data_IF_725599339862
#
_entry.id   IF_725599339862
#
_cell.length_a   1.000
_cell.length_b   1.000
_cell.length_c   1.000
_cell.angle_alpha   90.00
_cell.angle_beta   90.00
_cell.angle_gamma   90.00
#
_symmetry.space_group_name_H-M   'P 1'
#
loop_
_entity.id
_entity.type
_entity.pdbx_description
1 polymer ?
#
# COMPACT_ATOMS: atom_id res chain seq x y z
N UNK A 1 40.56 -4.67 -28.11
CA UNK A 1 40.14 -4.94 -26.84
C UNK A 1 39.92 -3.55 -25.87
N UNK A 2 38.50 -3.58 -25.61
CA UNK A 2 37.71 -2.46 -25.00
C UNK A 2 37.08 -3.18 -23.56
N UNK A 3 37.64 -2.75 -22.55
CA UNK A 3 36.69 -3.50 -21.59
C UNK A 3 35.32 -2.82 -21.37
N UNK A 4 34.59 -3.97 -20.97
CA UNK A 4 33.44 -3.64 -20.96
C UNK A 4 32.94 -2.71 -19.32
N UNK A 5 32.13 -1.53 -19.61
CA UNK A 5 31.61 -0.36 -18.50
C UNK A 5 31.34 -0.98 -17.45
N UNK A 6 31.10 -0.54 -16.48
CA UNK A 6 29.94 -0.79 -15.27
C UNK A 6 28.55 -0.14 -15.87
N UNK A 7 27.70 -1.05 -15.29
CA UNK A 7 27.09 -1.09 -15.50
C UNK A 7 25.64 -0.12 -13.92
N UNK A 8 26.19 0.69 -14.44
CA UNK A 8 25.03 1.65 -13.66
C UNK A 8 23.50 1.70 -13.42
N UNK A 9 23.33 1.03 -11.95
CA UNK A 9 21.70 0.57 -11.94
C UNK A 9 20.36 2.20 -12.32
N UNK A 10 19.45 2.31 -13.05
CA UNK A 10 18.95 3.58 -13.06
C UNK A 10 17.33 3.04 -12.61
N UNK A 11 17.19 2.75 -11.55
CA UNK A 11 16.41 2.48 -10.86
C UNK A 11 14.69 2.92 -11.53
N UNK A 12 13.76 2.01 -11.53
CA UNK A 12 12.24 2.13 -12.02
C UNK A 12 11.79 2.69 -10.48
N UNK A 13 11.04 4.08 -10.08
CA UNK A 13 10.77 5.16 -9.51
C UNK A 13 10.54 4.60 -8.10
N UNK A 14 11.17 4.61 -7.71
CA UNK A 14 10.73 3.95 -6.21
C UNK A 14 9.89 4.95 -5.22
N UNK A 15 9.23 3.36 -4.52
CA UNK A 15 8.25 4.02 -3.73
C UNK A 15 8.23 5.04 -3.02
N UNK A 16 7.10 6.11 -2.78
CA UNK A 16 7.17 7.11 -2.44
C UNK A 16 8.18 7.40 -1.08
N UNK A 17 8.89 8.18 -1.14
CA UNK A 17 9.38 8.49 0.37
C UNK A 17 8.07 8.70 1.42
N UNK A 18 8.40 7.56 2.37
CA UNK A 18 7.68 7.73 3.24
C UNK A 18 7.74 8.86 4.70
N UNK A 19 6.97 9.55 5.37
CA UNK A 19 7.42 10.18 6.43
C UNK A 19 8.20 8.95 7.47
N UNK A 20 8.89 9.59 7.73
CA UNK A 20 9.79 9.17 9.51
C UNK A 20 8.22 9.08 9.81
N UNK A 21 8.61 7.24 10.30
CA UNK A 21 7.27 6.59 11.40
C UNK A 21 7.64 5.68 12.42
N UNK A 22 7.30 6.31 13.83
CA UNK A 22 7.38 5.43 14.72
C UNK A 22 6.50 4.24 15.37
N UNK A 23 5.38 4.16 14.49
CA UNK A 23 4.64 3.35 15.04
C UNK A 23 2.80 3.98 15.78
N UNK A 24 3.90 4.46 16.28
CA UNK A 24 2.57 5.94 16.88
C UNK A 24 2.34 6.37 16.03
N UNK A 25 1.06 6.54 15.34
CA UNK A 25 0.75 7.46 14.31
C UNK A 25 -0.89 8.10 15.05
N UNK A 26 -1.28 8.98 14.84
CA UNK A 26 -2.52 9.85 15.03
C UNK A 26 -2.98 9.84 13.13
N UNK A 27 -4.26 10.19 13.00
CA UNK A 27 -5.47 9.88 11.88
C UNK A 27 -5.82 11.08 12.53
N UNK A 28 -5.57 12.41 11.82
CA UNK A 28 -6.60 13.38 11.53
C UNK A 28 -7.33 14.21 10.45
N UNK A 29 -8.53 13.94 10.91
CA UNK A 29 -9.27 14.01 9.74
C UNK A 29 -10.33 15.66 10.02
N UNK A 30 -11.53 16.37 9.17
CA UNK A 30 -12.00 17.24 8.98
C UNK A 30 -10.84 18.49 8.95
N UNK A 31 -9.88 18.51 8.22
CA UNK A 31 -8.88 19.48 7.83
C UNK A 31 -9.67 20.12 7.07
N UNK A 32 -9.60 21.86 7.08
CA UNK A 32 -10.10 22.86 6.30
C UNK A 32 -9.00 22.61 4.98
N UNK A 33 -9.92 22.74 3.99
CA UNK A 33 -9.55 23.14 2.35
C UNK A 33 -7.90 23.88 2.25
N UNK A 34 -8.15 24.77 3.26
CA UNK A 34 -7.00 25.63 3.43
C UNK A 34 -5.32 25.53 4.01
N UNK A 35 -5.70 24.27 4.37
CA UNK A 35 -4.66 23.75 5.65
C UNK A 35 -3.21 23.29 5.11
N UNK A 36 -2.46 24.05 5.91
CA UNK A 36 -1.07 24.14 5.30
C UNK A 36 -0.08 23.08 6.19
N UNK A 37 0.74 22.82 5.71
CA UNK A 37 1.90 21.70 6.17
C UNK A 37 2.19 22.51 7.47
N UNK A 38 2.53 23.87 7.25
CA UNK A 38 3.28 24.54 8.27
C UNK A 38 2.61 24.73 9.08
N UNK A 39 1.11 25.16 8.69
CA UNK A 39 0.24 25.10 10.15
C UNK A 39 0.13 24.10 11.08
N UNK A 40 -0.20 22.85 9.81
CA UNK A 40 -0.15 21.70 10.81
C UNK A 40 0.88 21.14 11.94
N UNK A 41 2.08 21.25 11.15
CA UNK A 41 3.34 21.32 12.30
C UNK A 41 3.36 21.91 13.17
N UNK A 42 2.88 23.11 13.49
CA UNK A 42 2.77 23.68 14.98
C UNK A 42 1.86 23.79 15.79
N UNK A 43 0.53 23.55 15.29
CA UNK A 43 -0.67 23.11 15.79
C UNK A 43 -0.56 21.93 16.30
N UNK A 44 -0.04 20.77 15.77
CA UNK A 44 0.63 19.15 16.44
C UNK A 44 1.48 19.08 17.32
N UNK A 45 2.84 19.59 17.26
CA UNK A 45 3.93 19.65 17.70
C UNK A 45 3.79 20.43 19.81
N UNK A 46 2.59 21.08 19.51
CA UNK A 46 2.40 22.14 20.46
C UNK A 46 2.00 21.29 21.83
N UNK A 47 2.79 21.40 22.79
CA UNK A 47 2.93 20.74 24.19
C UNK A 47 3.53 19.20 24.41
N UNK A 48 4.20 18.96 22.65
CA UNK A 48 5.11 17.46 22.08
C UNK A 48 5.87 17.67 21.31
N UNK A 49 6.68 18.85 21.37
CA UNK A 49 8.03 19.61 20.51
C UNK A 49 8.47 18.36 20.47
N UNK A 50 8.78 17.29 21.36
CA UNK A 50 10.21 16.90 21.50
C UNK A 50 9.98 15.66 20.82
N UNK A 51 8.44 15.26 20.75
CA UNK A 51 7.88 13.85 20.62
C UNK A 51 7.09 14.20 19.15
N UNK A 52 6.96 14.91 18.23
CA UNK A 52 6.61 14.97 17.34
C UNK A 52 7.72 14.41 16.23
N UNK A 53 7.72 13.58 15.42
CA UNK A 53 8.81 12.83 14.47
C UNK A 53 8.13 13.31 13.13
N UNK A 54 6.57 13.22 12.28
CA UNK A 54 6.76 13.93 11.07
C UNK A 54 4.68 13.93 10.62
N UNK A 55 4.71 14.99 9.85
CA UNK A 55 3.50 15.37 9.58
C UNK A 55 3.40 14.93 8.31
N UNK A 56 2.16 14.18 7.86
CA UNK A 56 2.14 14.37 6.56
C UNK A 56 0.85 14.32 5.95
N UNK A 57 0.15 15.47 5.08
CA UNK A 57 -0.62 16.19 4.82
C UNK A 57 -1.43 15.50 3.31
N UNK A 58 -2.66 15.32 3.49
CA UNK A 58 -3.32 14.44 2.55
C UNK A 58 -4.30 15.66 1.84
N UNK A 59 -4.13 16.64 1.24
CA UNK A 59 -5.12 17.80 1.25
C UNK A 59 -6.33 16.86 0.60
N UNK A 60 -6.04 16.75 -0.68
CA UNK A 60 -7.13 15.72 -1.41
C UNK A 60 -8.37 15.61 -0.68
N UNK A 61 -7.76 14.30 0.70
CA UNK A 61 -9.13 13.82 1.47
C UNK A 61 -9.45 15.10 2.93
N UNK A 62 -8.77 16.22 2.95
CA UNK A 62 -8.96 16.47 4.29
C UNK A 62 -8.20 16.01 5.00
N UNK A 63 -7.35 15.27 5.08
CA UNK A 63 -7.01 15.03 6.12
C UNK A 63 -4.82 14.75 6.42
N UNK A 64 -5.00 14.23 7.58
CA UNK A 64 -3.35 14.14 7.93
C UNK A 64 -3.11 12.74 8.27
N UNK A 65 -1.54 12.59 8.86
CA UNK A 65 -1.46 11.55 9.95
C UNK A 65 0.00 12.46 10.09
N UNK A 66 0.11 12.24 11.59
CA UNK A 66 0.97 12.90 12.60
C UNK A 66 1.40 11.63 13.21
N UNK A 67 3.34 11.62 13.19
CA UNK A 67 3.75 10.20 14.14
C UNK A 67 4.62 10.92 15.28
N UNK A 68 4.59 10.07 16.26
CA UNK A 68 4.82 10.59 17.57
C UNK A 68 6.05 9.79 18.22
N UNK A 69 6.97 10.26 18.72
CA UNK A 69 8.15 9.06 19.01
C UNK A 69 7.63 7.73 20.50
N UNK A 70 6.65 8.35 20.51
CA UNK A 70 6.20 7.31 21.84
C UNK A 70 4.38 6.97 22.06
N UNK A 71 3.81 6.49 22.22
CA UNK A 71 2.65 6.26 22.71
C UNK A 71 1.80 7.30 23.53
N UNK A 72 2.28 7.28 24.58
CA UNK A 72 2.22 8.43 25.26
C UNK A 72 2.41 9.66 24.81
N UNK A 73 2.90 9.91 24.42
CA UNK A 73 2.85 11.79 23.35
C UNK A 73 1.99 11.25 22.58
N UNK A 74 1.45 10.26 21.59
CA UNK A 74 0.53 10.62 20.82
C UNK A 74 -0.92 10.45 21.43
N UNK A 75 -1.10 9.34 22.21
CA UNK A 75 -2.54 9.70 23.54
C UNK A 75 -2.70 10.57 24.02
N UNK A 76 -1.64 11.72 24.33
CA UNK A 76 -1.70 12.90 24.93
C UNK A 76 -2.18 14.06 23.94
N UNK A 77 -1.39 14.12 22.80
CA UNK A 77 -1.91 14.43 21.39
C UNK A 77 -3.37 14.23 21.05
N UNK A 78 -3.80 13.11 20.98
CA UNK A 78 -5.27 12.56 20.92
C UNK A 78 -6.38 13.34 21.34
N UNK A 79 -5.94 13.39 22.99
CA UNK A 79 -6.90 13.60 24.28
C UNK A 79 -7.27 15.24 24.29
N UNK A 80 -5.61 16.30 23.58
CA UNK A 80 -5.97 17.27 23.52
C UNK A 80 -6.93 18.08 22.60
N UNK A 81 -6.53 16.82 21.34
CA UNK A 81 -6.47 17.91 19.55
C UNK A 81 -7.81 16.96 19.11
N UNK A 82 -8.72 16.02 19.65
CA UNK A 82 -9.52 15.21 19.32
C UNK A 82 -10.81 16.64 19.61
N UNK A 83 -11.43 17.12 18.65
CA UNK A 83 -12.89 17.64 18.80
C UNK A 83 -11.83 19.16 19.31
N UNK A 84 -10.86 19.49 18.73
CA UNK A 84 -10.33 20.87 19.23
C UNK A 84 -10.42 21.89 17.84
N UNK A 85 -10.97 22.85 17.85
CA UNK A 85 -10.69 23.83 16.57
C UNK A 85 -9.41 23.53 15.85
N UNK A 86 -9.29 23.38 14.53
CA UNK A 86 -8.03 24.25 13.43
C UNK A 86 -8.55 25.10 12.75
N UNK A 87 -8.10 26.06 12.81
CA UNK A 87 -8.66 27.58 11.54
C UNK A 87 -10.04 27.34 11.24
N UNK A 88 -10.72 27.18 12.70
CA UNK A 88 -12.33 26.95 12.13
C UNK A 88 -12.88 25.39 12.47
N UNK A 89 -12.48 24.93 12.00
CA UNK A 89 -12.83 23.53 11.61
C UNK A 89 -12.69 22.42 12.99
N UNK A 90 -13.46 22.12 13.61
CA UNK A 90 -13.35 20.80 14.53
C UNK A 90 -12.88 19.49 14.07
N UNK A 91 -11.48 18.99 14.55
CA UNK A 91 -10.55 17.91 14.01
C UNK A 91 -11.47 16.07 14.80
N UNK A 92 -11.28 15.64 14.19
CA UNK A 92 -11.48 14.71 13.99
C UNK A 92 -10.47 13.60 14.06
N UNK A 93 -9.27 13.09 15.24
CA UNK A 93 -7.94 12.55 15.64
C UNK A 93 -8.73 11.12 16.02
N UNK A 94 -8.18 10.23 15.66
CA UNK A 94 -8.34 8.53 16.30
C UNK A 94 -6.78 7.91 15.60
N UNK A 95 -5.97 7.30 16.98
CA UNK A 95 -5.10 6.41 17.02
C UNK A 95 -4.89 5.70 16.15
N UNK A 96 -3.53 5.16 15.51
CA UNK A 96 -3.79 4.22 14.53
C UNK A 96 -2.97 3.07 15.38
N UNK A 97 -3.50 2.11 15.75
CA UNK A 97 -2.91 0.89 16.47
C UNK A 97 -1.95 0.35 15.48
N UNK A 98 -0.82 0.06 15.97
CA UNK A 98 -0.17 -0.75 14.77
C UNK A 98 0.17 -2.13 14.73
N UNK A 99 -1.00 -2.73 13.78
CA UNK A 99 -1.36 -4.16 13.59
C UNK A 99 -1.78 -4.02 12.22
N UNK A 100 -0.35 -5.00 10.98
CA UNK A 100 -1.36 -5.25 9.56
C UNK A 100 -2.62 -6.51 10.08
N UNK A 101 -3.35 -6.30 10.75
CA UNK A 101 -4.89 -6.95 10.65
C UNK A 101 -5.83 -6.07 11.62
N UNK A 102 -7.53 -6.75 10.88
CA UNK A 102 -8.77 -6.19 11.28
C UNK A 102 -9.16 -7.36 11.95
N UNK A 103 -8.57 -7.67 13.24
CA UNK A 103 -9.73 -8.15 14.40
C UNK A 103 -8.98 -7.53 15.52
N UNK A 104 -9.62 -6.79 16.55
CA UNK A 104 -11.33 -7.24 16.92
C UNK A 104 -11.97 -6.08 17.67
N UNK A 105 -13.22 -5.51 17.36
CA UNK A 105 -14.34 -5.09 18.15
C UNK A 105 -15.07 -5.78 19.12
N UNK A 106 -14.83 -5.75 20.56
CA UNK A 106 -14.71 -5.91 21.73
C UNK A 106 -16.19 -5.47 21.39
N UNK A 107 -17.21 -6.07 21.16
CA UNK A 107 -18.69 -5.44 21.85
C UNK A 107 -18.77 -6.29 23.05
N UNK A 108 -19.20 -5.47 24.18
CA UNK A 108 -20.09 -6.07 25.32
C UNK A 108 -20.85 -6.74 25.08
N UNK A 109 -21.24 -7.84 26.24
CA UNK A 109 -22.48 -8.78 26.66
C UNK A 109 -23.59 -7.86 27.53
N UNK A 110 -24.47 -7.96 26.96
CA UNK A 110 -25.77 -8.08 28.33
C UNK A 110 -27.00 -8.18 27.40
N UNK A 111 -27.67 -9.20 27.40
CA UNK A 111 -29.05 -9.52 27.53
C UNK A 111 -30.17 -10.77 26.70
N UNK A 112 -29.96 -11.66 27.73
CA UNK A 112 -30.40 -13.43 27.09
C UNK A 112 -32.02 -12.72 27.52
N UNK A 113 -32.78 -13.48 26.47
CA UNK A 113 -33.71 -14.17 26.85
C UNK A 113 -34.21 -15.84 25.73
N UNK A 114 -34.41 -17.01 26.16
CA UNK A 114 -33.98 -18.27 26.14
C UNK A 114 -35.27 -19.01 25.90
N UNK A 115 -35.07 -19.34 24.74
CA UNK A 115 -35.85 -21.20 24.05
C UNK A 115 -37.24 -21.44 23.94
N UNK A 116 -37.60 -22.49 23.07
CA UNK A 116 -36.75 -23.68 23.01
C UNK A 116 -37.08 -24.12 21.59
N UNK A 117 -36.62 -25.04 21.09
CA UNK A 117 -37.00 -26.65 20.24
C UNK A 117 -37.98 -26.75 19.17
N UNK A 118 -37.48 -27.15 18.22
CA UNK A 118 -38.25 -28.62 17.90
C UNK A 118 -37.05 -29.31 16.62
N UNK A 119 -36.55 -30.66 17.39
CA UNK A 119 -36.24 -31.48 16.78
C UNK A 119 -37.19 -32.06 15.60
N UNK A 120 -36.55 -32.88 14.45
CA UNK A 120 -37.19 -33.67 13.54
C UNK A 120 -36.05 -34.65 12.84
N UNK A 121 -36.26 -35.89 13.22
CA UNK A 121 -35.39 -36.56 13.11
C UNK A 121 -36.21 -37.33 11.45
N UNK A 122 -35.54 -37.78 10.58
CA UNK A 122 -36.04 -38.71 9.53
C UNK A 122 -34.81 -39.59 8.55
N UNK A 123 -34.18 -40.48 9.21
CA UNK A 123 -33.77 -41.85 8.70
C UNK A 123 -34.37 -42.06 7.11
N UNK A 124 -33.80 -42.89 6.55
CA UNK A 124 -32.82 -43.72 6.00
C UNK A 124 -32.97 -44.18 4.02
N UNK A 125 -31.62 -44.52 3.85
CA UNK A 125 -31.40 -45.17 2.49
C UNK A 125 -30.20 -45.65 2.42
N UNK A 126 -29.41 -46.67 2.12
CA UNK A 126 -28.54 -47.43 1.96
C UNK A 126 -28.54 -47.81 0.63
N UNK A 127 -27.28 -47.09 -0.65
CA UNK A 127 -27.16 -47.73 -1.84
C UNK A 127 -25.88 -47.78 -2.44
N UNK A 128 -25.17 -48.70 -1.46
CA UNK A 128 -24.00 -49.67 -2.28
C UNK A 128 -23.07 -49.06 -3.10
N UNK A 129 -21.89 -48.89 -2.59
CA UNK A 129 -20.39 -49.20 -3.58
C UNK A 129 -20.56 -49.28 -4.96
N UNK A 130 -19.90 -48.21 -5.67
CA UNK A 130 -18.54 -48.52 -6.87
C UNK A 130 -17.30 -48.23 -6.62
N UNK A 131 -16.13 -48.51 -6.41
CA UNK A 131 -15.16 -48.36 -6.37
C UNK A 131 -14.75 -48.45 -7.81
N UNK A 132 -13.92 -47.13 -7.58
CA UNK A 132 -12.54 -47.17 -9.19
C UNK A 132 -12.52 -45.65 -8.83
N UNK A 133 -10.96 -45.89 -8.56
CA UNK A 133 -10.09 -44.64 -8.50
C UNK A 133 -9.77 -43.58 -9.55
N UNK A 134 -9.88 -42.15 -9.19
CA UNK A 134 -8.95 -41.54 -9.70
C UNK A 134 -8.89 -40.57 -9.08
N UNK A 135 -7.19 -39.74 -8.79
CA UNK A 135 -6.60 -38.25 -7.95
C UNK A 135 -7.69 -37.65 -8.04
N UNK A 136 -7.35 -37.07 -6.60
CA UNK A 136 -7.86 -36.06 -5.96
C UNK A 136 -7.37 -34.68 -6.21
N UNK A 137 -7.54 -34.39 -7.54
CA UNK A 137 -7.18 -32.62 -8.07
C UNK A 137 -8.29 -31.82 -7.04
N UNK A 138 -7.74 -31.39 -5.85
CA UNK A 138 -7.69 -30.20 -5.26
C UNK A 138 -8.78 -29.46 -6.43
N UNK A 139 -10.17 -29.04 -6.50
CA UNK A 139 -11.09 -28.53 -7.04
C UNK A 139 -10.44 -27.13 -7.10
N UNK A 140 -9.94 -26.84 -8.09
CA UNK A 140 -9.20 -25.28 -8.61
C UNK A 140 -10.78 -24.54 -8.80
N UNK A 141 -10.35 -23.24 -8.08
CA UNK A 141 -11.47 -22.30 -8.54
C UNK A 141 -11.40 -21.74 -10.07
N UNK A 142 -12.15 -21.66 -10.50
CA UNK A 142 -12.36 -21.02 -12.34
C UNK A 142 -11.48 -19.39 -12.19
N UNK A 143 -11.91 -18.49 -11.16
CA UNK A 143 -11.10 -17.19 -11.65
C UNK A 143 -11.42 -16.89 -9.83
N UNK A 144 -9.84 -16.27 -9.56
CA UNK A 144 -9.78 -14.99 -8.70
C UNK A 144 -8.99 -13.98 -9.01
N UNK A 145 -9.54 -12.91 -8.26
CA UNK A 145 -9.84 -11.69 -8.80
C UNK A 145 -9.08 -10.36 -7.56
N UNK A 146 -7.88 -9.31 -8.51
CA UNK A 146 -7.09 -9.07 -7.87
C UNK A 146 -7.12 -7.26 -8.11
N UNK A 147 -7.07 -6.17 -7.48
CA UNK A 147 -7.01 -5.21 -7.59
C UNK A 147 -5.22 -4.56 -6.94
N UNK A 148 -4.99 -4.64 -8.17
CA UNK A 148 -2.96 -4.01 -8.23
C UNK A 148 -3.07 -2.66 -8.62
N UNK A 149 -2.54 -1.64 -7.73
CA UNK A 149 -2.21 -0.57 -7.80
C UNK A 149 -1.14 -0.10 -8.11
N UNK A 150 -1.16 0.93 -9.36
CA UNK A 150 0.41 1.22 -9.65
C UNK A 150 0.61 2.96 -9.40
N UNK A 151 2.02 3.16 -9.10
CA UNK A 151 1.91 4.34 -8.32
C UNK A 151 2.08 5.75 -9.49
N UNK A 152 1.89 5.37 -10.76
CA UNK A 152 2.38 5.77 -12.30
C UNK A 152 1.32 5.48 -13.37
N UNK A 153 0.74 5.99 -13.94
CA UNK A 153 0.10 5.49 -15.51
C UNK A 153 1.34 5.01 -16.40
N UNK A 154 2.67 5.29 -16.64
CA UNK A 154 3.83 5.31 -17.22
C UNK A 154 3.96 3.92 -16.87
N UNK A 155 4.25 3.07 -16.03
CA UNK A 155 4.45 1.92 -15.55
C UNK A 155 3.45 0.68 -15.92
N UNK A 156 2.09 1.00 -15.63
CA UNK A 156 0.98 0.57 -16.49
C UNK A 156 1.54 0.37 -17.88
N UNK A 157 1.55 1.32 -18.55
CA UNK A 157 1.60 1.62 -20.03
C UNK A 157 3.38 0.58 -20.57
N UNK A 158 4.12 0.78 -19.67
CA UNK A 158 5.09 -0.06 -20.01
C UNK A 158 4.63 -1.46 -19.85
N UNK A 159 3.86 -1.89 -18.62
CA UNK A 159 3.73 -2.98 -19.06
C UNK A 159 2.59 -3.96 -19.96
N UNK A 160 1.82 -3.05 -20.17
CA UNK A 160 0.77 -2.74 -21.19
C UNK A 160 1.91 -3.26 -22.48
N UNK A 161 2.91 -3.14 -22.57
CA UNK A 161 3.77 -3.31 -24.09
C UNK A 161 4.34 -4.35 -23.58
N UNK A 162 5.21 -4.43 -22.42
CA UNK A 162 6.02 -5.70 -22.47
C UNK A 162 5.65 -6.96 -21.81
N UNK A 163 4.16 -7.17 -21.73
CA UNK A 163 3.25 -7.90 -20.62
C UNK A 163 4.16 -8.60 -19.44
N UNK A 164 4.73 -7.66 -19.06
CA UNK A 164 5.77 -8.21 -17.53
C UNK A 164 5.21 -6.88 -16.95
N UNK A 165 4.60 -7.50 -15.52
CA UNK A 165 4.56 -6.95 -14.23
C UNK A 165 5.19 -7.50 -12.82
N UNK A 166 5.47 -6.57 -12.07
CA UNK A 166 6.10 -6.64 -10.63
C UNK A 166 5.39 -5.74 -9.81
N UNK A 167 4.73 -7.10 -8.41
CA UNK A 167 3.51 -6.40 -7.30
C UNK A 167 4.62 -5.90 -6.40
N UNK A 168 4.44 -5.91 -5.04
CA UNK A 168 4.81 -5.43 -3.98
C UNK A 168 5.28 -6.56 -3.63
N UNK A 169 6.25 -6.76 -2.56
CA UNK A 169 6.84 -7.93 -2.24
C UNK A 169 5.47 -8.77 -1.02
N UNK A 170 5.06 -8.12 -0.25
CA UNK A 170 4.08 -8.64 0.25
C UNK A 170 2.96 -9.69 -0.42
N UNK A 171 2.78 -9.01 -1.70
CA UNK A 171 1.46 -9.60 -2.37
C UNK A 171 2.19 -11.24 -3.15
N UNK A 172 3.21 -10.73 -3.39
CA UNK A 172 3.83 -12.27 -3.91
C UNK A 172 3.18 -13.59 -3.66
N UNK A 173 3.32 -14.20 -2.50
CA UNK A 173 2.47 -14.97 -1.50
C UNK A 173 1.59 -15.45 -2.39
N UNK A 174 0.46 -14.54 -1.68
CA UNK A 174 -1.05 -13.85 -2.25
C UNK A 174 -1.68 -14.85 -3.62
N UNK A 175 -0.91 -13.91 -4.49
CA UNK A 175 -0.71 -13.73 -5.93
C UNK A 175 -0.03 -15.57 -6.10
N UNK A 176 0.87 -15.87 -6.05
CA UNK A 176 1.49 -17.53 -6.22
C UNK A 176 0.21 -18.33 -6.03
N UNK A 177 0.07 -18.70 -4.47
CA UNK A 177 -0.97 -19.06 -3.83
C UNK A 177 -2.27 -19.27 -4.92
N UNK A 178 -3.00 -17.86 -5.19
CA UNK A 178 -4.25 -17.88 -6.32
C UNK A 178 -3.32 -18.95 -7.80
N UNK A 179 -2.05 -18.05 -8.26
CA UNK A 179 -1.80 -19.32 -9.42
C UNK A 179 -2.24 -20.94 -9.71
N UNK A 180 -1.82 -20.90 -8.39
CA UNK A 180 -1.73 -22.26 -7.96
C UNK A 180 -3.11 -23.04 -7.95
N UNK A 181 -3.91 -22.13 -6.85
CA UNK A 181 -5.54 -22.62 -7.00
C UNK A 181 -6.38 -22.30 -7.80
N UNK A 182 -6.21 -21.36 -8.80
CA UNK A 182 -7.33 -21.02 -9.43
C UNK A 182 -6.91 -21.28 -10.84
N UNK A 183 -7.83 -21.36 -11.74
CA UNK A 183 -6.97 -21.31 -13.17
C UNK A 183 -7.20 -20.02 -14.07
N UNK A 184 -7.77 -19.17 -13.41
CA UNK A 184 -7.24 -17.72 -13.99
C UNK A 184 -7.44 -16.85 -12.50
N UNK A 185 -5.80 -16.37 -12.93
CA UNK A 185 -6.09 -14.92 -11.73
C UNK A 185 -6.11 -13.89 -13.09
N UNK A 186 -6.76 -13.05 -12.11
CA UNK A 186 -7.17 -11.59 -13.32
C UNK A 186 -6.66 -10.72 -12.21
N UNK A 187 -5.59 -9.91 -12.44
CA UNK A 187 -5.36 -8.55 -12.23
C UNK A 187 -6.07 -7.20 -12.55
N UNK A 188 -6.61 -6.54 -12.01
CA UNK A 188 -7.48 -5.40 -11.75
C UNK A 188 -6.68 -4.40 -11.91
N UNK A 189 -6.25 -3.19 -12.87
CA UNK A 189 -5.14 -2.00 -12.15
C UNK A 189 -5.53 -0.83 -12.37
N UNK A 190 -5.09 -0.20 -11.78
CA UNK A 190 -5.28 1.31 -11.51
C UNK A 190 -4.47 2.22 -10.87
N UNK A 191 -4.01 3.26 -11.56
CA UNK A 191 -2.84 4.10 -11.28
C UNK A 191 -3.50 5.11 -9.57
N UNK A 192 -2.09 5.35 -9.36
CA UNK A 192 -2.84 6.48 -7.91
C UNK A 192 -3.22 7.78 -8.86
N UNK A 193 -4.50 8.13 -7.72
CA UNK A 193 -5.06 9.36 -8.01
C UNK A 193 -5.74 9.22 -9.68
N UNK A 194 -5.80 8.46 -10.40
CA UNK A 194 -6.68 8.54 -11.54
C UNK A 194 -7.34 8.93 -11.96
N UNK A 195 -8.53 8.11 -10.56
CA UNK A 195 -10.44 8.22 -10.49
C UNK A 195 -10.69 7.25 -11.29
N UNK A 196 -9.80 6.37 -12.16
CA UNK A 196 -10.37 5.20 -12.50
C UNK A 196 -9.08 4.25 -13.09
N UNK A 197 -10.22 2.90 -13.15
CA UNK A 197 -9.63 1.95 -13.05
C UNK A 197 -8.66 2.05 -14.56
N UNK A 198 -7.31 1.29 -15.02
CA UNK A 198 -6.41 1.41 -16.37
C UNK A 198 -6.81 0.23 -17.25
N UNK A 199 -7.52 -1.02 -16.60
CA UNK A 199 -7.20 -2.52 -17.76
C UNK A 199 -7.24 -3.41 -16.42
N UNK A 200 -7.43 -4.42 -16.86
CA UNK A 200 -7.09 -5.67 -16.70
C UNK A 200 -6.67 -6.47 -17.31
N UNK A 201 -5.56 -7.67 -16.71
CA UNK A 201 -4.53 -8.96 -17.19
C UNK A 201 -4.72 -10.02 -16.59
N UNK A 202 -4.44 -10.92 -17.18
CA UNK A 202 -4.62 -12.43 -16.89
C UNK A 202 -3.10 -12.93 -16.30
N UNK A 203 -2.22 -13.23 -15.53
CA UNK A 203 -1.49 -13.47 -14.72
C UNK A 203 -1.02 -15.18 -15.54
N UNK A 204 0.14 -15.09 -16.32
CA UNK A 204 0.56 -15.57 -16.74
C UNK A 204 1.54 -16.84 -17.11
N UNK A 205 2.43 -16.48 -15.69
CA UNK A 205 3.30 -17.22 -14.89
C UNK A 205 3.41 -16.82 -12.90
N UNK A 206 3.83 -18.12 -12.42
CA UNK A 206 4.55 -17.68 -10.98
C UNK A 206 5.23 -16.67 -10.97
N UNK A 207 5.30 -16.13 -9.97
CA UNK A 207 6.57 -15.18 -9.49
C UNK A 207 7.50 -15.99 -9.21
N UNK A 208 8.54 -16.06 -9.45
CA UNK A 208 9.68 -17.27 -9.33
C UNK A 208 10.61 -16.65 -8.43
N UNK A 209 11.96 -17.15 -7.50
CA UNK A 209 12.48 -17.11 -6.31
C UNK A 209 14.08 -16.62 -7.28
N UNK A 210 14.29 -17.44 -8.20
CA UNK A 210 15.30 -17.10 -8.85
C UNK A 210 15.65 -16.02 -9.97
N UNK A 211 14.07 -15.36 -10.27
CA UNK A 211 13.85 -14.56 -11.69
C UNK A 211 14.19 -15.29 -12.69
N UNK A 212 13.27 -14.95 -13.76
CA UNK A 212 13.66 -15.86 -15.43
C UNK A 212 14.13 -14.23 -15.88
N UNK A 213 15.65 -14.28 -16.14
CA UNK A 213 16.60 -13.49 -16.92
C UNK A 213 16.22 -12.94 -17.87
N UNK A 214 15.10 -13.44 -18.67
CA UNK A 214 14.10 -13.28 -20.10
C UNK A 214 13.16 -11.85 -19.56
N UNK A 215 12.78 -11.91 -18.59
CA UNK A 215 11.94 -11.06 -17.76
C UNK A 215 12.34 -10.26 -17.24
N UNK A 216 13.29 -8.94 -18.14
CA UNK A 216 14.03 -7.89 -18.28
C UNK A 216 12.95 -6.70 -18.85
N UNK A 217 12.59 -6.01 -17.94
CA UNK A 217 11.77 -4.70 -18.41
C UNK A 217 12.52 -3.80 -19.19
N UNK A 218 12.46 -3.62 -20.28
CA UNK A 218 13.38 -2.87 -21.04
C UNK A 218 13.57 -1.26 -19.92
N UNK A 219 14.83 -1.22 -19.77
CA UNK A 219 14.73 0.31 -19.40
C UNK A 219 14.68 1.32 -20.62
N UNK A 220 13.76 2.07 -20.20
CA UNK A 220 13.79 3.27 -20.89
C UNK A 220 14.82 3.99 -20.71
N UNK A 221 16.04 4.38 -21.12
CA UNK A 221 17.02 5.47 -20.57
C UNK A 221 15.97 7.10 -20.68
N UNK A 222 16.20 7.93 -19.13
CA UNK A 222 15.49 8.68 -19.13
C UNK A 222 15.76 10.17 -20.37
N UNK A 223 14.70 10.42 -21.28
CA UNK A 223 14.79 11.39 -21.72
C UNK A 223 14.32 12.47 -20.77
N UNK A 224 15.47 12.99 -20.13
CA UNK A 224 15.50 14.05 -19.53
C UNK A 224 15.25 15.43 -20.00
N UNK A 225 13.73 15.43 -19.70
CA UNK A 225 12.87 16.23 -19.58
C UNK A 225 13.45 17.40 -18.49
N UNK A 226 14.11 18.65 -18.43
CA UNK A 226 14.57 19.71 -17.34
C UNK A 226 13.07 19.98 -16.60
N UNK A 227 13.17 19.46 -15.82
CA UNK A 227 12.05 19.83 -15.23
C UNK A 227 11.52 18.72 -13.55
N UNK A 228 11.55 17.48 -14.26
CA UNK A 228 11.28 15.98 -13.57
C UNK A 228 11.72 15.71 -12.49
N UNK A 229 12.95 16.66 -11.51
CA UNK A 229 13.48 15.86 -10.27
C UNK A 229 13.40 17.02 -8.83
N UNK A 230 12.58 17.74 -9.03
CA UNK A 230 13.12 18.41 -7.70
C UNK A 230 11.96 17.98 -6.30
N UNK A 231 12.60 17.31 -5.27
CA UNK A 231 12.32 17.04 -4.26
C UNK A 231 12.40 18.29 -3.57
N UNK A 232 11.27 19.29 -3.40
CA UNK A 232 11.60 20.58 -3.29
C UNK A 232 11.73 20.68 -1.42
N UNK A 233 12.59 20.34 -1.22
CA UNK A 233 13.18 20.47 0.84
C UNK A 233 13.51 21.78 0.94
N UNK A 234 12.42 22.37 1.85
CA UNK A 234 12.63 23.61 2.54
C UNK A 234 13.03 22.95 4.13
N UNK A 235 14.17 23.27 4.80
CA UNK A 235 14.78 23.76 6.24
C UNK A 235 13.43 24.59 6.89
N UNK A 236 13.28 24.25 7.72
CA UNK A 236 11.75 24.69 8.82
C UNK A 236 12.99 25.21 9.90
N UNK A 237 13.10 25.92 10.86
CA UNK A 237 13.68 26.34 12.13
C UNK A 237 13.26 25.75 13.46
N UNK A 238 13.58 25.69 14.19
CA UNK A 238 13.04 24.88 15.36
C UNK A 238 11.61 26.57 15.63
N UNK A 239 10.26 26.41 16.06
CA UNK A 239 9.74 27.18 16.77
C UNK A 239 9.93 26.81 17.99
N UNK A 240 8.66 27.59 18.28
CA UNK A 240 8.39 27.75 19.85
C UNK A 240 7.70 26.21 20.34
N UNK A 241 6.80 25.79 19.61
CA UNK A 241 5.89 24.73 19.48
C UNK A 241 6.08 23.74 18.57
N UNK A 242 7.20 23.93 17.39
CA UNK A 242 8.10 22.76 16.67
C UNK A 242 9.29 22.44 16.36
N UNK A 243 10.00 21.15 17.09
CA UNK A 243 11.12 21.47 16.17
C UNK A 243 11.97 22.11 15.08
N UNK A 244 13.35 21.95 14.76
CA UNK A 244 13.77 22.28 13.38
C UNK A 244 13.46 20.69 12.62
N UNK A 245 13.55 21.34 11.33
CA UNK A 245 13.19 19.85 10.47
C UNK A 245 12.99 20.16 8.78
N UNK A 246 12.47 19.63 8.17
CA UNK A 246 12.00 19.99 6.68
C UNK A 246 11.24 19.37 6.25
N UNK A 247 10.39 20.50 5.42
CA UNK A 247 8.95 19.97 4.44
C UNK A 247 9.71 19.74 3.04
N UNK A 248 9.48 18.56 2.89
CA UNK A 248 9.34 17.81 1.86
C UNK A 248 8.34 17.69 0.96
N UNK A 249 8.19 18.04 -0.33
CA UNK A 249 7.62 18.58 -1.25
C UNK A 249 7.66 17.60 -2.49
N UNK A 250 6.97 16.24 -2.77
CA UNK A 250 7.13 15.98 -4.20
C UNK A 250 6.40 16.22 -4.86
N UNK A 251 5.96 17.10 -5.60
CA UNK A 251 5.20 17.59 -7.32
C UNK A 251 4.73 16.90 -7.76
N UNK A 252 5.95 15.84 -7.99
CA UNK A 252 5.42 14.46 -8.97
C UNK A 252 4.50 13.39 -8.82
N UNK A 253 4.23 13.91 -6.73
CA UNK A 253 3.12 12.42 -6.57
C UNK A 253 2.47 13.27 -5.80
N UNK A 254 2.44 13.99 -5.48
CA UNK A 254 1.46 15.54 -5.04
C UNK A 254 1.42 14.96 -3.59
N UNK A 255 2.47 14.44 -2.89
CA UNK A 255 2.68 14.24 -1.43
C UNK A 255 3.63 15.59 -1.04
N UNK A 256 3.01 16.16 0.25
CA UNK A 256 3.87 17.21 1.14
C UNK A 256 3.90 16.48 2.57
N UNK A 257 4.82 16.25 3.22
CA UNK A 257 4.96 16.12 5.33
C UNK A 257 6.09 17.08 5.21
N UNK A 258 6.15 17.01 6.52
CA UNK A 258 7.40 17.35 7.47
C UNK A 258 7.79 16.67 8.27
N UNK A 259 8.84 16.65 8.13
CA UNK A 259 9.83 15.80 9.19
C UNK A 259 10.60 16.57 10.41
N UNK A 260 10.78 15.96 11.59
CA UNK A 260 11.63 16.86 12.40
C UNK A 260 13.04 16.51 12.04
N UNK A 261 14.17 17.19 12.87
CA UNK A 261 15.44 16.60 12.29
C UNK A 261 15.70 15.84 13.75
N UNK A 262 16.19 14.36 13.68
CA UNK A 262 16.53 13.89 15.02
C UNK A 262 17.44 14.29 15.90
N UNK A 263 17.42 14.73 17.33
CA UNK A 263 18.03 15.60 18.48
C UNK A 263 19.50 15.02 18.81
N UNK A 264 19.69 13.73 17.88
CA UNK A 264 20.79 12.77 18.54
C UNK A 264 21.85 12.66 17.28
N UNK A 265 22.82 13.25 17.46
CA UNK A 265 24.07 13.19 16.06
C UNK A 265 24.01 11.47 15.86
N UNK A 266 22.76 11.08 14.87
CA UNK A 266 23.55 10.33 13.94
C UNK A 266 24.39 10.70 12.75
N UNK A 267 25.99 10.31 12.73
CA UNK A 267 26.49 10.91 11.69
C UNK A 267 25.65 10.49 10.30
N UNK A 268 25.87 12.03 9.87
CA UNK A 268 25.18 11.43 8.48
C UNK A 268 26.55 10.95 7.36
N UNK A 269 25.91 9.27 6.85
CA UNK A 269 26.64 8.49 6.48
C UNK A 269 26.93 9.28 4.76
N UNK A 270 27.88 10.13 4.93
CA UNK A 270 28.64 11.11 3.46
C UNK A 270 29.15 9.64 3.08
N UNK A 271 28.83 9.34 1.89
CA UNK A 271 29.64 8.17 1.09
C UNK A 271 30.87 8.80 1.00
N UNK A 272 31.85 8.41 1.71
CA UNK A 272 33.47 8.05 1.50
C UNK A 272 33.61 6.51 1.53
N UNK A 273 33.33 5.78 0.42
CA UNK A 273 34.40 4.70 0.85
C UNK A 273 36.06 5.16 0.00
N UNK A 274 36.62 5.04 0.89
CA UNK A 274 38.05 5.00 0.96
C UNK A 274 39.04 3.43 1.02
N UNK A 275 38.92 3.21 -0.12
CA UNK A 275 39.66 1.80 0.04
C UNK A 275 41.23 1.27 1.24
N UNK A 276 40.95 0.74 1.79
CA UNK A 276 42.23 -0.13 2.31
C UNK A 276 41.60 -1.58 2.79
N UNK A 277 42.14 -2.80 2.97
CA UNK A 277 42.12 -4.00 2.69
C UNK A 277 42.33 -4.30 3.96
N UNK A 278 42.36 -5.86 3.80
CA UNK A 278 42.78 -7.03 4.64
C UNK A 278 42.44 -6.78 5.93
N UNK A 279 41.79 -8.57 6.66
CA UNK A 279 41.60 -9.96 7.36
C UNK A 279 41.28 -9.14 8.89
N UNK A 280 40.12 -9.68 9.54
CA UNK A 280 40.43 -10.82 10.24
C UNK A 280 38.89 -10.82 10.76
N UNK A 281 38.95 -11.97 10.91
CA UNK A 281 37.46 -12.93 11.20
C UNK A 281 37.14 -12.92 12.99
N UNK A 282 35.69 -13.05 13.17
CA UNK A 282 35.09 -13.67 14.17
C UNK A 282 33.65 -12.81 14.72
N UNK A 283 32.67 -13.78 15.22
CA UNK A 283 31.59 -13.89 15.75
C UNK A 283 31.15 -13.33 16.54
N UNK A 284 30.00 -12.43 16.91
CA UNK A 284 29.30 -12.24 18.09
C UNK A 284 27.92 -12.12 17.35
N UNK A 285 26.55 -12.78 17.77
CA UNK A 285 25.08 -12.35 17.31
C UNK A 285 24.84 -11.81 18.92
N UNK A 286 23.58 -10.19 18.12
CA UNK A 286 22.52 -9.94 18.98
C UNK A 286 21.84 -9.34 18.29
N UNK A 287 20.37 -9.44 17.92
CA UNK A 287 19.28 -9.43 17.24
C UNK A 287 19.01 -7.64 17.34
N UNK A 288 19.00 -6.54 16.10
CA UNK A 288 18.75 -5.74 16.17
C UNK A 288 17.44 -5.57 16.09
N UNK A 289 16.39 -4.28 16.85
CA UNK A 289 15.18 -4.89 16.65
C UNK A 289 14.33 -4.55 15.17
N UNK A 290 13.75 -5.06 15.15
CA UNK A 290 12.70 -5.79 14.18
C UNK A 290 12.16 -4.51 13.66
N UNK A 291 11.87 -4.19 12.16
CA UNK A 291 10.41 -3.72 11.83
C UNK A 291 10.69 -2.20 10.74
N UNK A 292 11.46 -1.52 9.88
CA UNK A 292 10.68 -0.88 8.96
C UNK A 292 10.81 -1.67 7.99
N UNK A 293 9.09 -1.98 7.10
CA UNK A 293 9.36 -2.45 5.96
C UNK A 293 9.38 -1.40 4.84
N UNK A 294 10.71 -1.13 4.52
CA UNK A 294 10.74 -1.30 2.91
C UNK A 294 9.82 -1.41 1.78
N UNK A 295 8.89 -0.67 1.52
CA UNK A 295 8.16 -1.42 0.19
C UNK A 295 9.04 -1.69 -1.00
N UNK A 296 9.64 -2.72 -0.96
CA UNK A 296 10.21 -2.87 -1.97
C UNK A 296 9.68 -3.61 -2.88
N UNK A 297 9.68 -3.26 -4.20
CA UNK A 297 8.82 -3.95 -5.09
C UNK A 297 9.78 -5.47 -5.88
N UNK A 298 9.12 -5.99 -5.75
CA UNK A 298 8.78 -7.56 -5.96
C UNK A 298 9.42 -8.19 -7.11
N UNK A 299 9.46 -9.06 -7.50
CA UNK A 299 9.95 -9.74 -8.51
C UNK A 299 9.00 -9.81 -10.06
N UNK A 300 9.72 -9.80 -11.10
CA UNK A 300 8.65 -9.64 -12.33
C UNK A 300 8.01 -10.83 -12.79
N UNK A 301 6.89 -10.91 -13.30
CA UNK A 301 6.11 -12.60 -13.40
C UNK A 301 5.32 -11.69 -14.96
N UNK A 302 4.71 -12.55 -15.85
CA UNK A 302 4.29 -12.28 -16.94
C UNK A 302 2.86 -12.57 -16.93
N UNK A 303 2.25 -11.35 -17.45
CA UNK A 303 0.58 -11.12 -17.67
C UNK A 303 0.41 -11.24 -19.32
N UNK A 304 -0.84 -11.15 -19.74
CA UNK A 304 -1.13 -10.73 -20.51
C UNK A 304 -2.99 -10.39 -20.51
N UNK A 305 -2.88 -9.08 -20.68
CA UNK A 305 -3.36 -7.85 -20.98
C UNK A 305 -4.48 -8.28 -21.56
N UNK A 306 -5.95 -8.30 -20.83
CA UNK A 306 -7.00 -8.55 -22.02
C UNK A 306 -8.03 -7.70 -22.29
N UNK A 307 -7.64 -6.26 -21.82
CA UNK A 307 -8.78 -5.11 -22.01
C UNK A 307 -7.79 -3.73 -21.60
N UNK A 308 -7.33 -2.92 -22.25
CA UNK A 308 -6.94 -1.78 -21.80
C UNK A 308 -8.23 -0.29 -21.67
N UNK A 309 -9.33 -0.91 -21.74
CA UNK A 309 -10.22 0.40 -21.72
C UNK A 309 -10.53 1.34 -20.66
N UNK A 310 -10.41 2.26 -20.26
CA UNK A 310 -11.01 2.37 -19.04
C UNK A 310 -12.08 3.05 -18.21
N UNK A 311 -12.05 2.29 -17.31
CA UNK A 311 -13.11 2.43 -16.39
C UNK A 311 -13.77 3.56 -15.55
N UNK A 312 -13.75 4.79 -15.37
CA UNK A 312 -14.04 5.65 -14.21
C UNK A 312 -15.10 4.96 -13.13
N UNK A 313 -14.28 5.71 -11.84
CA UNK A 313 -14.62 4.96 -10.80
C UNK A 313 -16.41 5.47 -10.42
N UNK A 314 -17.10 6.52 -11.07
CA UNK A 314 -18.45 6.66 -11.28
C UNK A 314 -19.24 5.17 -11.75
N UNK A 315 -18.91 4.75 -12.79
CA UNK A 315 -19.18 3.55 -13.25
C UNK A 315 -19.42 2.30 -12.45
N UNK A 316 -18.62 2.22 -11.32
CA UNK A 316 -18.69 1.43 -10.39
C UNK A 316 -19.39 1.68 -9.08
N UNK A 317 -20.32 2.35 -9.09
CA UNK A 317 -20.73 3.10 -8.05
C UNK A 317 -21.88 1.81 -7.56
N UNK A 318 -21.96 1.79 -6.34
CA UNK A 318 -22.67 0.21 -5.36
C UNK A 318 -21.82 -0.57 -5.83
N UNK A 319 -21.10 -0.48 -6.50
CA UNK A 319 -20.33 -2.25 -6.35
C UNK A 319 -19.36 -2.45 -5.48
N UNK A 320 -19.74 -3.86 -4.23
CA UNK A 320 -18.87 -3.56 -3.41
C UNK A 320 -18.58 -4.86 -3.10
N UNK A 321 -17.15 -4.87 -2.21
CA UNK A 321 -16.68 -6.40 -2.06
C UNK A 321 -16.42 -6.97 -0.67
N UNK A 322 -17.56 -7.98 -0.21
CA UNK A 322 -17.39 -8.77 0.94
C UNK A 322 -16.80 -8.81 1.74
N UNK A 323 -15.53 -9.08 0.81
CA UNK A 323 -14.21 -9.78 1.36
C UNK A 323 -13.14 -8.59 1.89
N UNK A 324 -13.61 -7.16 1.46
CA UNK A 324 -13.42 -6.20 1.72
C UNK A 324 -13.48 -5.62 2.96
N UNK A 325 -14.65 -5.73 3.82
CA UNK A 325 -15.51 -4.69 4.64
C UNK A 325 -16.38 -4.18 3.90
N UNK A 326 -17.23 -5.12 2.68
CA UNK A 326 -17.91 -4.83 2.11
C UNK A 326 -17.98 -3.09 1.33
N UNK A 327 -17.08 -2.66 1.45
CA UNK A 327 -16.61 -1.47 0.95
C UNK A 327 -16.87 -1.32 -0.71
N UNK A 328 -17.09 -0.36 -0.99
CA UNK A 328 -16.84 0.02 -2.64
C UNK A 328 -15.62 -0.19 -3.40
N UNK A 329 -15.79 -1.16 -4.57
CA UNK A 329 -14.24 -1.63 -5.01
C UNK A 329 -13.47 -0.98 -4.87
N UNK A 330 -13.79 -0.05 -5.51
CA UNK A 330 -12.40 1.38 -5.60
C UNK A 330 -11.56 1.66 -4.82
N UNK A 331 -12.16 1.38 -3.40
CA UNK A 331 -11.83 1.53 -1.99
C UNK A 331 -11.12 0.38 -1.79
N UNK A 332 -9.80 0.28 -2.35
CA UNK A 332 -8.79 -1.30 -2.26
C UNK A 332 -7.24 -0.58 -1.96
N UNK A 333 -6.37 -1.27 -1.60
CA UNK A 333 -5.37 -1.31 -1.58
C UNK A 333 -4.89 -2.40 -2.57
N UNK A 334 -3.21 -2.09 -2.75
CA UNK A 334 -2.77 -2.93 -3.53
C UNK A 334 -2.77 -4.50 -3.25
N UNK A 335 -3.15 -5.49 -4.11
CA UNK A 335 -3.21 -6.43 -3.44
C UNK A 335 -4.60 -7.05 -2.79
N UNK A 336 -5.22 -6.69 -2.67
CA UNK A 336 -6.89 -6.43 -2.50
C UNK A 336 -7.94 -7.32 -3.08
N UNK A 337 -7.88 -8.40 -2.58
CA UNK A 337 -8.63 -10.05 -3.03
C UNK A 337 -10.20 -9.37 -3.39
N UNK A 338 -10.46 -9.47 -4.43
CA UNK A 338 -12.07 -9.45 -5.12
C UNK A 338 -13.06 -10.42 -5.12
N UNK A 339 -14.01 -10.72 -4.28
CA UNK A 339 -15.36 -11.90 -4.06
C UNK A 339 -15.30 -12.11 -5.89
N UNK A 340 -15.60 -13.67 -6.21
CA UNK A 340 -15.69 -13.88 -7.78
C UNK A 340 -17.12 -13.25 -8.32
N UNK A 341 -18.14 -13.04 -7.76
CA UNK A 341 -19.18 -12.66 -8.27
C UNK A 341 -18.75 -11.04 -8.55
N UNK A 342 -18.72 -10.17 -7.62
CA UNK A 342 -17.83 -8.91 -7.43
C UNK A 342 -16.89 -8.44 -8.59
N UNK A 343 -15.93 -9.43 -9.09
CA UNK A 343 -14.96 -9.40 -10.02
C UNK A 343 -15.67 -9.65 -10.84
N UNK A 344 -16.25 -10.78 -11.51
CA UNK A 344 -16.80 -10.88 -12.77
C UNK A 344 -17.53 -9.50 -13.29
N UNK A 345 -18.88 -8.97 -12.34
CA UNK A 345 -19.34 -7.79 -12.60
C UNK A 345 -18.06 -6.76 -13.09
N UNK A 346 -17.18 -6.38 -12.44
CA UNK A 346 -16.57 -5.57 -12.66
C UNK A 346 -15.56 -5.58 -14.20
N UNK A 347 -15.21 -6.80 -14.24
CA UNK A 347 -14.77 -6.90 -15.27
C UNK A 347 -15.75 -6.91 -16.68
N UNK A 348 -17.18 -7.08 -16.65
CA UNK A 348 -18.00 -6.96 -17.48
C UNK A 348 -18.15 -5.07 -17.51
N UNK A 349 -18.08 -4.62 -16.88
CA UNK A 349 -17.91 -3.14 -17.26
C UNK A 349 -16.52 -2.69 -18.59
N UNK A 350 -15.79 -3.11 -18.71
CA UNK A 350 -14.71 -2.89 -19.52
C UNK A 350 -14.90 -3.67 -20.91
N UNK A 351 -15.93 -4.04 -20.94
CA UNK A 351 -16.59 -4.42 -21.85
C UNK A 351 -17.43 -4.12 -22.65
N UNK A 352 -19.18 -3.38 -21.54
CA UNK A 352 -19.89 -2.82 -21.76
C UNK A 352 -19.59 -1.16 -22.71
N UNK A 353 -19.85 -1.03 -23.91
CA UNK A 353 -19.97 -0.35 -24.91
C UNK A 353 -20.65 0.96 -24.25
N UNK A 354 -20.69 2.38 -24.31
CA UNK A 354 -21.13 3.16 -23.95
C UNK A 354 -22.32 3.13 -24.82
N UNK A 355 -23.64 3.69 -24.72
CA UNK A 355 -24.24 4.32 -25.56
C UNK A 355 -24.39 5.82 -25.42
N UNK A 356 -23.78 6.23 -27.01
CA UNK A 356 -23.39 7.71 -27.28
C UNK A 356 -24.72 8.58 -27.01
#
# INVERSE_FOLDING_TARGET
AVSPGTTGSLARKGSPRKPKQSGHALWVGNLPSGASITDLKEFFARETKEHVESVFLISKSNCAFVNYRTEAACMAALSRIHDSKFQGARLVCRPRRGDGSPTARSSATNGLVRSPSTKDQAVDDIGRVRAGGDGSESERVAHRYFIVKSLTVDDLEASRHSGIWATQVQNEGVLNQAFQTADNVYLIFSANKSGEYYGYARMMSPIQENGDPTLQVPFRPRQSVPGSEVLNQTATPATTFAPSGRIIRDLGRGTVFWEADSSEGEPEEEEERKEAGVDDAADDESPGPEGVEVQSIGRPFRIQWLSAERVPFHRTRGLRNPWNGNRDVKVARDGTEIESTVGERLLGLFHSVLPN
#
